data_IF_149534162246
#
_entry.id   IF_149534162246
#
_cell.length_a   1.000
_cell.length_b   1.000
_cell.length_c   1.000
_cell.angle_alpha   90.00
_cell.angle_beta   90.00
_cell.angle_gamma   90.00
#
_symmetry.space_group_name_H-M   'P 1'
#
loop_
_entity.id
_entity.type
_entity.pdbx_description
1 polymer ?
#
# COMPACT_ATOMS: atom_id res chain seq x y z
N UNK A 1 -6.60 22.20 7.65
CA UNK A 1 -5.04 21.87 6.99
C UNK A 1 -4.94 21.21 5.89
N UNK A 2 -3.83 21.85 4.59
CA UNK A 2 -3.95 20.65 3.86
C UNK A 2 -3.88 19.35 4.13
N UNK A 3 -3.96 18.62 2.97
CA UNK A 3 -3.59 17.19 3.18
C UNK A 3 -2.04 17.17 3.02
N UNK A 4 -1.58 16.32 3.96
CA UNK A 4 0.07 16.12 3.49
C UNK A 4 0.50 14.48 4.34
N UNK A 5 1.86 13.85 3.37
CA UNK A 5 2.14 12.57 3.95
C UNK A 5 3.63 13.05 4.97
N UNK A 6 3.49 14.62 4.77
CA UNK A 6 4.82 15.10 5.74
C UNK A 6 5.84 13.48 6.73
N UNK A 7 4.75 12.83 7.71
CA UNK A 7 4.49 12.39 8.57
C UNK A 7 5.42 10.91 8.14
N UNK A 8 4.98 10.69 6.51
CA UNK A 8 5.19 8.92 6.37
C UNK A 8 6.73 9.82 5.33
N UNK A 9 6.96 10.49 5.46
CA UNK A 9 8.02 10.96 4.60
C UNK A 9 8.38 11.33 3.55
N UNK A 10 6.79 11.51 3.22
CA UNK A 10 6.57 11.68 1.43
C UNK A 10 6.08 13.21 1.19
N UNK A 11 6.99 13.87 0.31
CA UNK A 11 6.95 15.27 -0.02
C UNK A 11 6.73 15.60 -1.31
N UNK A 12 6.02 14.50 -2.45
CA UNK A 12 5.52 15.18 -3.64
C UNK A 12 4.27 16.30 -3.48
N UNK A 13 4.37 16.95 -4.51
CA UNK A 13 2.91 18.13 -4.94
C UNK A 13 1.80 17.91 -5.34
N UNK A 14 1.79 16.54 -6.15
CA UNK A 14 0.13 16.17 -6.70
C UNK A 14 0.16 14.85 -5.82
N UNK A 15 -0.58 15.41 -5.03
CA UNK A 15 -1.53 14.25 -4.05
C UNK A 15 -2.65 13.82 -5.04
N UNK A 16 -3.85 12.65 -4.54
CA UNK A 16 -4.75 12.62 -4.76
C UNK A 16 -5.49 11.83 -4.32
N UNK A 17 -6.11 12.62 -3.31
CA UNK A 17 -6.80 11.85 -2.03
C UNK A 17 -8.08 11.29 -2.24
N UNK A 18 -8.27 10.70 -1.84
CA UNK A 18 -10.00 9.57 -2.10
C UNK A 18 -10.53 10.04 -3.20
N UNK A 19 -9.71 10.35 -4.86
CA UNK A 19 -10.37 10.69 -6.06
C UNK A 19 -11.46 9.74 -6.09
N UNK A 20 -12.29 10.59 -7.33
CA UNK A 20 -13.30 9.55 -7.70
C UNK A 20 -13.14 8.59 -8.59
N UNK A 21 -13.74 7.09 -8.38
CA UNK A 21 -13.51 6.29 -9.90
C UNK A 21 -13.25 6.57 -11.28
N UNK A 22 -14.04 7.79 -11.43
CA UNK A 22 -14.06 8.52 -12.98
C UNK A 22 -12.81 9.08 -13.33
N UNK A 23 -11.99 9.64 -12.07
CA UNK A 23 -11.12 10.14 -12.03
C UNK A 23 -9.41 9.18 -12.01
N UNK A 24 -9.66 8.15 -11.25
CA UNK A 24 -8.90 7.30 -11.19
C UNK A 24 -9.14 6.27 -12.64
N UNK A 25 -10.07 6.30 -13.22
CA UNK A 25 -9.81 5.79 -14.40
C UNK A 25 -9.18 6.72 -15.53
N UNK A 26 -9.74 7.76 -15.91
CA UNK A 26 -9.17 8.65 -16.65
C UNK A 26 -6.89 8.59 -16.34
N UNK A 27 -7.13 8.51 -15.28
CA UNK A 27 -5.48 8.95 -14.58
C UNK A 27 -4.77 7.30 -15.04
N UNK A 28 -5.18 6.24 -14.55
CA UNK A 28 -5.03 4.93 -14.96
C UNK A 28 -4.85 4.64 -16.84
N UNK A 29 -5.62 5.67 -17.92
CA UNK A 29 -6.06 5.44 -18.94
C UNK A 29 -4.78 6.22 -19.73
N UNK A 30 -3.99 7.10 -18.84
CA UNK A 30 -3.08 8.45 -19.62
C UNK A 30 -2.00 8.44 -18.75
N UNK A 31 -1.48 7.54 -18.21
CA UNK A 31 -0.43 7.63 -17.23
C UNK A 31 0.11 5.95 -16.81
N UNK A 32 -0.74 5.17 -16.87
CA UNK A 32 -0.51 3.44 -16.89
C UNK A 32 -0.94 2.66 -17.65
N UNK A 33 0.44 2.93 -18.48
CA UNK A 33 0.87 1.88 -19.77
C UNK A 33 0.53 0.40 -19.89
N UNK A 34 -0.78 -0.16 -20.74
CA UNK A 34 -1.08 -1.28 -20.87
C UNK A 34 -2.61 -0.94 -20.11
N UNK A 35 -3.56 -0.10 -19.33
CA UNK A 35 -4.60 0.06 -18.89
C UNK A 35 -5.02 0.70 -20.42
N UNK A 36 -6.35 -0.37 -20.10
CA UNK A 36 -7.55 -0.15 -21.31
C UNK A 36 -9.12 -0.37 -20.47
N UNK A 37 -9.76 0.25 -21.13
CA UNK A 37 -11.79 -0.25 -20.96
C UNK A 37 -11.97 -1.32 -21.34
N UNK A 38 -12.77 -2.50 -21.31
CA UNK A 38 -13.66 -3.43 -21.96
C UNK A 38 -14.74 -3.21 -22.52
N UNK A 39 -15.07 -4.01 -23.32
CA UNK A 39 -16.44 -3.17 -23.93
C UNK A 39 -18.01 -3.13 -22.87
N UNK A 40 -18.07 -3.29 -21.18
CA UNK A 40 -18.64 -3.78 -20.27
C UNK A 40 -18.30 -2.10 -19.65
N UNK A 41 -17.32 -1.21 -20.04
CA UNK A 41 -16.72 -0.53 -18.95
C UNK A 41 -15.60 -0.71 -17.45
N UNK A 42 -15.68 -1.68 -17.95
CA UNK A 42 -15.00 -2.27 -16.61
C UNK A 42 -12.89 -1.82 -16.98
N UNK A 43 -12.27 -1.33 -16.10
CA UNK A 43 -10.98 -1.13 -15.94
C UNK A 43 -10.27 -2.51 -16.16
N UNK A 44 -10.05 -2.48 -17.29
CA UNK A 44 -8.32 -3.87 -17.44
C UNK A 44 -7.05 -3.16 -17.12
N UNK A 45 -6.74 -3.44 -16.16
CA UNK A 45 -4.95 -3.28 -15.61
C UNK A 45 -3.97 -4.24 -15.61
N UNK A 46 -3.02 -4.33 -16.24
CA UNK A 46 -2.11 -5.83 -15.41
C UNK A 46 -1.20 -5.26 -14.40
N UNK A 47 -1.04 -6.59 -13.70
CA UNK A 47 -0.48 -6.78 -12.27
C UNK A 47 1.44 -7.18 -12.41
N UNK A 48 1.97 -6.47 -13.81
CA UNK A 48 3.43 -6.50 -13.57
C UNK A 48 3.89 -8.49 -13.92
N UNK A 49 5.48 -8.69 -13.63
CA UNK A 49 5.31 -9.75 -13.54
C UNK A 49 4.67 -11.23 -12.42
N UNK A 50 3.76 -10.62 -11.85
CA UNK A 50 3.39 -11.34 -10.43
C UNK A 50 2.12 -11.22 -10.50
N UNK A 51 1.53 -12.44 -10.87
CA UNK A 51 -0.03 -12.53 -11.26
C UNK A 51 -0.85 -12.96 -10.11
N UNK A 52 -0.63 -13.18 -9.16
CA UNK A 52 -0.88 -13.92 -7.82
C UNK A 52 -0.02 -13.62 -6.66
N UNK A 53 0.01 -13.62 -5.34
CA UNK A 53 0.30 -13.90 -4.10
C UNK A 53 1.95 -14.24 -4.31
N UNK A 54 2.71 -13.59 -2.98
CA UNK A 54 3.91 -14.34 -3.51
C UNK A 54 4.22 -14.96 -2.37
N UNK A 55 3.68 -15.95 -1.14
CA UNK A 55 4.14 -16.10 0.24
C UNK A 55 5.22 -16.20 0.73
N UNK A 56 5.79 -17.03 -0.32
CA UNK A 56 7.12 -16.86 0.39
C UNK A 56 8.07 -15.37 0.10
N UNK A 57 7.31 -14.19 0.05
CA UNK A 57 7.97 -13.08 0.26
C UNK A 57 7.19 -12.11 1.12
N UNK A 58 6.27 -12.98 2.10
CA UNK A 58 6.21 -12.35 3.39
C UNK A 58 6.18 -12.19 3.75
N UNK A 59 6.50 -11.24 4.97
CA UNK A 59 7.62 -11.25 5.95
C UNK A 59 6.57 -10.19 7.44
N UNK A 60 7.09 -10.46 8.38
CA UNK A 60 6.42 -9.86 9.77
C UNK A 60 7.48 -9.65 10.42
N UNK A 61 7.48 -8.26 10.73
CA UNK A 61 8.74 -7.86 11.57
C UNK A 61 8.47 -8.49 13.17
N UNK A 62 9.97 -8.68 13.53
CA UNK A 62 10.02 -9.73 14.69
C UNK A 62 10.69 -8.37 15.87
N UNK A 63 9.48 -7.81 16.23
CA UNK A 63 9.74 -6.92 17.71
C UNK A 63 9.01 -7.64 18.77
N UNK A 64 9.80 -7.36 20.36
CA UNK A 64 9.43 -7.90 21.25
C UNK A 64 7.98 -7.07 21.59
N UNK A 65 7.45 -6.33 21.16
CA UNK A 65 5.71 -6.27 21.61
C UNK A 65 4.86 -7.53 21.01
N UNK A 66 5.35 -7.98 20.51
CA UNK A 66 4.18 -8.98 19.37
C UNK A 66 4.96 -10.28 19.29
N UNK A 67 5.90 -10.14 19.69
CA UNK A 67 7.04 -11.57 19.12
C UNK A 67 6.55 -12.76 19.75
N UNK A 68 5.72 -13.04 20.83
CA UNK A 68 4.99 -14.46 21.50
C UNK A 68 3.82 -14.99 20.91
N UNK A 69 3.06 -13.41 20.28
CA UNK A 69 1.72 -13.23 20.37
C UNK A 69 1.62 -13.84 18.50
N UNK A 70 2.30 -13.84 17.81
CA UNK A 70 2.61 -13.93 16.18
C UNK A 70 3.04 -15.83 16.48
N UNK A 71 2.76 -16.35 15.72
CA UNK A 71 2.31 -17.84 15.06
C UNK A 71 3.92 -17.81 14.56
N UNK A 72 5.32 -17.89 14.39
CA UNK A 72 6.30 -18.49 13.54
C UNK A 72 6.24 -18.91 12.87
N UNK A 73 6.87 -19.33 11.73
CA UNK A 73 7.02 -20.18 11.18
C UNK A 73 6.92 -20.24 9.27
N UNK A 74 6.81 -20.99 8.11
CA UNK A 74 6.93 -20.48 7.11
C UNK A 74 5.46 -19.56 6.39
N UNK A 75 4.64 -19.37 6.46
CA UNK A 75 3.93 -18.43 6.87
C UNK A 75 4.41 -17.00 7.41
N UNK A 76 4.00 -17.04 8.53
CA UNK A 76 5.08 -15.96 9.08
C UNK A 76 6.04 -15.95 9.21
N UNK A 77 6.90 -15.62 8.53
CA UNK A 77 8.54 -15.17 8.39
C UNK A 77 8.99 -13.97 9.07
N UNK A 78 9.80 -14.15 10.08
CA UNK A 78 10.34 -13.17 10.41
C UNK A 78 11.21 -12.37 9.71
N UNK A 79 11.28 -10.74 9.99
CA UNK A 79 11.96 -10.12 9.54
C UNK A 79 12.76 -8.98 10.81
N UNK A 80 14.20 -8.68 10.57
CA UNK A 80 14.45 -7.78 11.38
C UNK A 80 14.32 -6.59 11.46
N UNK A 81 14.20 -6.31 12.93
CA UNK A 81 13.38 -4.43 12.58
C UNK A 81 14.24 -3.31 11.61
N UNK A 82 15.03 -3.42 11.22
CA UNK A 82 16.24 -2.47 10.70
C UNK A 82 16.14 -3.46 8.86
N UNK A 83 15.53 -4.58 8.56
CA UNK A 83 15.51 -4.35 6.80
C UNK A 83 14.02 -4.40 6.72
N UNK A 84 13.71 -4.01 7.86
CA UNK A 84 12.23 -3.43 7.79
C UNK A 84 12.01 -1.88 7.51
N UNK A 85 13.03 -1.06 8.01
CA UNK A 85 13.15 0.11 7.84
C UNK A 85 14.00 0.28 6.83
N UNK A 86 14.79 -0.31 6.58
CA UNK A 86 15.49 -0.53 4.65
C UNK A 86 14.51 -0.53 3.76
N UNK A 87 13.60 -0.96 3.86
CA UNK A 87 12.53 -1.40 2.68
C UNK A 87 11.24 -0.34 2.52
N UNK A 88 11.03 0.22 3.96
CA UNK A 88 10.45 1.28 3.88
C UNK A 88 11.00 2.70 3.77
N UNK A 89 11.84 2.75 3.77
CA UNK A 89 12.90 4.04 2.99
C UNK A 89 12.87 3.81 1.55
N UNK A 90 13.03 3.07 0.86
CA UNK A 90 13.05 2.33 -0.35
C UNK A 90 11.72 2.49 -1.24
N UNK A 91 10.65 2.91 0.01
CA UNK A 91 9.48 2.85 -0.60
C UNK A 91 9.28 4.07 -0.60
N UNK A 92 9.45 4.42 0.62
CA UNK A 92 9.43 6.11 0.17
C UNK A 92 9.93 6.60 -0.85
N UNK A 93 11.22 6.67 -0.62
CA UNK A 93 12.63 7.29 -1.49
C UNK A 93 11.19 6.95 -3.03
N UNK A 94 10.98 5.75 -3.47
CA UNK A 94 10.47 5.52 -4.57
C UNK A 94 8.77 5.93 -5.39
N UNK A 95 8.44 6.31 -3.92
CA UNK A 95 7.13 7.07 -3.94
C UNK A 95 7.51 8.35 -4.09
N UNK A 96 8.39 9.43 -3.75
CA UNK A 96 8.64 10.48 -3.93
C UNK A 96 9.57 11.02 -5.37
N UNK A 97 10.10 10.28 -6.20
CA UNK A 97 10.57 9.66 -7.36
C UNK A 97 9.24 9.77 -8.34
N UNK A 98 7.51 9.81 -7.79
CA UNK A 98 6.42 9.89 -8.62
C UNK A 98 6.32 11.20 -8.91
N UNK A 99 5.84 11.66 -10.45
CA UNK A 99 4.94 12.84 -10.39
C UNK A 99 4.14 13.13 -9.82
N UNK A 100 2.94 12.03 -9.43
CA UNK A 100 2.21 11.89 -8.62
C UNK A 100 1.68 11.02 -7.64
N UNK A 101 1.29 10.77 -6.33
CA UNK A 101 0.67 9.83 -5.77
C UNK A 101 -0.86 9.28 -5.75
N UNK A 102 -1.62 8.44 -5.62
CA UNK A 102 -3.16 8.49 -4.79
C UNK A 102 -3.03 7.93 -3.87
N UNK A 103 -4.01 8.34 -2.37
CA UNK A 103 -4.02 7.86 -1.58
C UNK A 103 -5.60 7.52 -1.33
N UNK A 104 -6.23 6.45 -0.60
CA UNK A 104 -7.13 6.13 -0.56
C UNK A 104 -7.68 5.88 1.27
N UNK A 105 -8.03 6.63 2.13
CA UNK A 105 -8.06 6.77 2.86
C UNK A 105 -9.70 5.88 3.68
N UNK A 106 -9.90 5.07 3.96
CA UNK A 106 -11.09 3.80 4.24
C UNK A 106 -10.84 2.66 5.21
N UNK A 107 -12.23 2.34 5.74
CA UNK A 107 -12.23 1.17 6.92
C UNK A 107 -11.92 -0.31 6.15
N UNK A 108 -11.52 -0.73 7.61
CA UNK A 108 -11.48 -2.55 7.50
C UNK A 108 -11.93 -2.54 8.53
N UNK A 109 -13.40 -3.72 8.45
CA UNK A 109 -14.46 -4.37 9.48
C UNK A 109 -15.73 -3.16 9.53
N UNK A 110 -16.73 -3.63 9.24
CA UNK A 110 -18.16 -2.88 9.26
C UNK A 110 -18.72 -2.63 10.83
N UNK A 111 -18.16 -3.31 11.61
CA UNK A 111 -18.70 -2.59 13.14
C UNK A 111 -18.22 -0.99 13.37
N UNK A 112 -18.66 0.11 13.18
CA UNK A 112 -17.47 1.09 14.15
C UNK A 112 -16.83 1.52 15.34
N UNK A 113 -16.98 -0.05 16.04
CA UNK A 113 -16.10 -0.23 17.39
C UNK A 113 -15.62 -0.96 17.09
N UNK A 114 -15.02 -1.45 16.21
CA UNK A 114 -13.98 -1.97 15.89
C UNK A 114 -13.28 -2.19 14.39
N UNK A 115 -13.81 -0.98 13.85
CA UNK A 115 -13.61 -0.41 12.47
C UNK A 115 -11.67 -0.41 12.57
N UNK A 116 -11.26 -0.54 11.46
CA UNK A 116 -9.59 0.47 11.63
C UNK A 116 -9.45 1.20 10.88
N UNK A 117 -9.09 2.19 10.33
CA UNK A 117 -8.22 3.47 9.72
C UNK A 117 -7.84 2.84 9.03
N UNK A 118 -7.35 2.73 7.61
CA UNK A 118 -6.15 2.27 6.76
C UNK A 118 -6.24 3.62 5.65
N UNK A 119 -5.14 3.65 5.96
CA UNK A 119 -4.40 5.18 4.52
C UNK A 119 -3.57 3.69 3.58
N UNK A 120 -4.12 3.99 2.19
CA UNK A 120 -3.04 3.22 1.60
C UNK A 120 -2.52 4.63 0.79
N UNK A 121 -1.23 4.33 0.37
CA UNK A 121 -0.44 5.45 -0.11
C UNK A 121 0.47 4.65 -1.81
N UNK A 122 -0.38 4.60 -2.92
CA UNK A 122 0.19 4.31 -4.11
C UNK A 122 0.46 4.70 -5.52
N UNK A 123 1.69 4.50 -6.26
CA UNK A 123 1.93 4.97 -7.37
C UNK A 123 0.84 4.84 -8.81
N UNK A 124 0.35 4.15 -8.42
CA UNK A 124 -0.89 4.14 -9.49
C UNK A 124 -2.09 4.03 -9.13
N UNK A 125 -3.27 4.72 -9.86
CA UNK A 125 -4.63 4.89 -9.81
C UNK A 125 -5.19 3.66 -9.86
N UNK A 126 -4.79 2.13 -10.64
CA UNK A 126 -5.15 0.72 -10.59
C UNK A 126 -5.36 0.43 -9.53
N UNK A 127 -4.17 0.76 -8.21
CA UNK A 127 -4.16 0.26 -6.86
C UNK A 127 -4.86 1.15 -5.85
N UNK A 128 -4.88 2.71 -6.21
CA UNK A 128 -6.06 2.98 -5.64
C UNK A 128 -7.84 3.04 -5.97
N UNK A 129 -7.87 2.39 -7.14
CA UNK A 129 -9.07 2.29 -7.52
C UNK A 129 -9.60 0.28 -6.81
N UNK A 130 -8.81 0.04 -7.58
CA UNK A 130 -8.74 -1.52 -6.30
C UNK A 130 -9.15 -1.37 -4.67
N UNK A 131 -8.37 -0.33 -3.70
CA UNK A 131 -8.82 -0.31 -2.65
C UNK A 131 -9.96 0.82 -2.39
N UNK A 132 -10.42 1.57 -2.84
CA UNK A 132 -11.45 2.06 -3.18
C UNK A 132 -12.95 0.96 -3.29
N UNK A 133 -12.86 0.03 -3.77
CA UNK A 133 -13.67 -1.24 -4.41
C UNK A 133 -13.20 -2.00 -2.52
N UNK A 134 -12.40 -2.45 -2.38
CA UNK A 134 -12.37 -3.03 -1.05
C UNK A 134 -12.44 -2.83 0.20
N UNK A 135 -12.10 -1.58 0.61
CA UNK A 135 -12.53 -0.69 1.71
C UNK A 135 -13.72 -0.06 2.34
N UNK A 136 -14.31 -0.33 3.22
CA UNK A 136 -15.94 0.70 3.47
C UNK A 136 -14.89 2.14 3.47
N UNK A 137 -15.71 2.61 2.49
CA UNK A 137 -15.92 4.28 1.73
C UNK A 137 -16.41 5.16 2.76
N UNK A 138 -15.48 5.75 3.51
CA UNK A 138 -16.07 6.72 4.44
C UNK A 138 -16.81 8.10 3.77
N UNK A 139 -17.77 8.79 4.68
CA UNK A 139 -18.51 9.89 4.28
C UNK A 139 -17.71 10.91 3.86
N UNK A 140 -18.70 12.35 3.24
CA UNK A 140 -17.24 13.33 2.99
C UNK A 140 -17.41 13.61 4.38
N UNK A 141 -18.27 13.30 5.84
CA UNK A 141 -18.06 13.99 6.69
C UNK A 141 -16.65 13.18 7.69
N UNK A 142 -16.47 12.34 7.64
CA UNK A 142 -15.90 10.67 7.84
C UNK A 142 -14.45 11.26 7.48
N UNK A 143 -14.89 11.30 6.24
CA UNK A 143 -13.33 11.65 5.32
C UNK A 143 -12.54 13.05 5.98
N UNK A 144 -13.56 14.50 6.18
CA UNK A 144 -13.15 15.01 6.17
C UNK A 144 -12.23 15.29 7.73
N UNK A 145 -13.15 14.19 8.90
CA UNK A 145 -12.70 13.84 10.05
C UNK A 145 -11.64 12.78 10.42
N UNK A 146 -11.31 12.40 9.18
CA UNK A 146 -10.79 10.84 9.03
C UNK A 146 -9.62 10.72 10.19
N UNK A 147 -8.96 12.48 10.58
CA UNK A 147 -7.62 11.89 11.44
C UNK A 147 -6.34 11.44 11.35
N UNK A 148 -5.84 10.46 12.09
CA UNK A 148 -4.47 9.53 11.97
C UNK A 148 -5.08 8.10 11.76
N UNK A 149 -4.35 7.69 10.48
CA UNK A 149 -4.97 6.45 10.48
C UNK A 149 -4.48 5.30 11.86
N UNK A 150 -5.16 4.01 11.62
CA UNK A 150 -4.45 2.69 12.39
C UNK A 150 -3.13 2.70 11.95
N UNK A 151 -3.92 2.07 10.79
CA UNK A 151 -2.55 1.87 9.57
C UNK A 151 -2.14 2.29 8.37
N UNK A 152 -0.85 2.48 7.92
CA UNK A 152 -0.35 2.84 6.60
C UNK A 152 -0.19 1.91 5.62
N UNK A 153 -0.26 1.91 4.53
CA UNK A 153 -0.06 0.72 3.52
C UNK A 153 0.83 1.71 2.48
N UNK A 154 1.97 1.20 2.31
CA UNK A 154 2.86 1.71 1.25
C UNK A 154 3.36 1.24 0.52
N UNK A 155 2.53 1.22 -0.91
CA UNK A 155 2.41 0.65 -2.26
C UNK A 155 3.34 1.23 -2.95
N UNK A 156 4.94 0.33 -2.93
CA UNK A 156 5.63 1.12 -3.82
C UNK A 156 5.98 0.17 -5.14
N UNK A 157 4.94 -1.08 -5.45
CA UNK A 157 5.35 -2.66 -5.83
C UNK A 157 5.88 -2.22 -7.38
N UNK A 158 5.73 -1.06 -7.56
CA UNK A 158 6.96 -1.16 -8.70
C UNK A 158 8.11 -0.96 -8.54
N UNK A 159 8.61 -0.83 -7.70
CA UNK A 159 10.22 -0.91 -7.10
C UNK A 159 9.99 -2.36 -6.23
N UNK A 160 11.93 -3.13 -6.96
CA UNK A 160 12.24 -4.04 -5.93
C UNK A 160 12.93 -3.51 -5.10
N UNK A 161 12.68 -4.70 -3.94
CA UNK A 161 13.31 -5.23 -3.09
C UNK A 161 15.00 -5.33 -3.14
N UNK A 162 15.50 -5.26 -2.23
CA UNK A 162 17.09 -5.01 -2.64
C UNK A 162 17.58 -6.85 -2.09
N UNK A 163 17.22 -7.73 -2.76
CA UNK A 163 17.85 -8.82 -2.71
C UNK A 163 19.11 -9.06 -1.42
N UNK A 164 19.64 -7.86 -1.11
CA UNK A 164 21.16 -7.97 -0.53
C UNK A 164 20.81 -7.57 0.95
N UNK A 165 19.37 -7.44 1.35
CA UNK A 165 18.66 -7.03 2.41
C UNK A 165 18.16 -8.14 3.36
N UNK A 166 18.76 -8.25 4.57
CA UNK A 166 18.87 -9.23 4.92
C UNK A 166 17.65 -10.15 5.17
N UNK A 167 17.30 -11.51 5.05
CA UNK A 167 15.86 -11.85 4.97
C UNK A 167 15.07 -11.68 4.10
N UNK A 168 15.68 -10.79 2.67
CA UNK A 168 15.27 -10.97 1.49
C UNK A 168 15.65 -12.07 0.27
N UNK A 169 14.52 -12.50 -0.11
CA UNK A 169 15.03 -14.20 -1.21
C UNK A 169 14.49 -13.71 -2.41
N UNK A 170 14.02 -12.77 -2.52
CA UNK A 170 13.95 -11.88 -4.29
C UNK A 170 13.49 -11.07 -4.28
N UNK A 171 12.89 -10.14 -5.37
CA UNK A 171 13.07 -9.14 -5.73
C UNK A 171 11.47 -8.37 -4.95
N UNK A 172 10.90 -9.11 -4.61
CA UNK A 172 9.53 -8.71 -3.73
C UNK A 172 9.77 -9.27 -2.71
N UNK A 173 8.62 -7.93 -1.76
CA UNK A 173 8.70 -8.34 -0.24
C UNK A 173 7.73 -7.53 -0.19
N UNK A 174 6.43 -8.36 0.92
CA UNK A 174 5.54 -7.69 1.49
C UNK A 174 5.73 -7.81 2.77
N UNK A 175 5.97 -6.89 3.55
CA UNK A 175 6.16 -6.42 5.26
C UNK A 175 5.25 -5.70 5.73
N UNK A 176 4.87 -6.49 7.33
CA UNK A 176 4.14 -6.01 8.30
C UNK A 176 4.53 -5.96 9.50
N UNK A 177 5.03 -4.40 9.95
CA UNK A 177 5.49 -4.14 11.36
C UNK A 177 4.33 -3.84 12.12
N UNK A 178 3.99 -4.74 12.90
CA UNK A 178 2.15 -4.29 14.32
C UNK A 178 2.97 -3.08 15.25
N UNK A 179 4.26 -3.27 15.66
CA UNK A 179 4.53 -1.59 16.18
C UNK A 179 4.29 -0.35 15.88
N UNK A 180 4.76 -0.49 14.31
CA UNK A 180 4.47 0.88 13.27
C UNK A 180 3.28 1.41 13.12
N UNK A 181 2.67 -0.28 13.03
CA UNK A 181 1.22 -0.28 12.17
C UNK A 181 1.21 0.19 11.03
N UNK A 182 2.46 -0.60 10.08
CA UNK A 182 2.83 0.08 9.06
C UNK A 182 2.99 -1.15 7.83
N UNK A 183 2.27 -1.13 6.66
CA UNK A 183 2.93 -2.74 5.50
C UNK A 183 3.76 -2.06 4.58
N UNK A 184 4.86 -2.74 3.99
CA UNK A 184 5.60 -2.41 2.57
C UNK A 184 5.29 -3.21 2.01
N UNK A 185 4.71 -2.53 0.53
CA UNK A 185 4.99 -3.54 -0.29
C UNK A 185 6.01 -3.06 -1.19
N UNK A 186 6.93 -3.96 -2.33
CA UNK A 186 7.83 -3.89 -3.02
C UNK A 186 7.95 -4.79 -4.25
N UNK A 187 8.13 -4.74 -5.32
CA UNK A 187 8.40 -5.29 -7.03
C UNK A 187 7.03 -6.63 -6.83
N UNK A 188 5.71 -6.46 -6.39
CA UNK A 188 4.91 -6.73 -6.82
C UNK A 188 4.18 -5.75 -7.00
N UNK A 189 2.95 -6.06 -8.13
CA UNK A 189 2.02 -4.81 -8.78
C UNK A 189 0.44 -5.71 -8.68
N UNK A 190 0.59 -7.00 -8.11
CA UNK A 190 -0.59 -7.68 -7.84
C UNK A 190 -1.46 -7.08 -6.63
N UNK A 191 -2.82 -6.82 -6.60
CA UNK A 191 -3.42 -6.13 -6.00
C UNK A 191 -4.09 -6.70 -4.67
N UNK A 192 -3.92 -7.53 -4.45
CA UNK A 192 -4.43 -8.72 -3.63
C UNK A 192 -2.99 -9.36 -2.59
#
# INVERSE_FOLDING_TARGET
MAFSLDKQGISISEIHRNASPAFLYEAALRFEKGSTISSTGALIAYSGKKTGRSPTDKRVVDEPEVRDDVWWGNVNIKLDPHSFLVNRERAVDYLNTRDRLYVIDGYAGWDPRHQLKIRVICARAYHALFMHNMLIRPTAEQLASFGEPDYVIFNAGGFPANRHTTGMTSTTSVDLSFARREFVILGTEYAG
#
